data_IF_633993885314
#
_entry.id   IF_633993885314
#
_cell.length_a   1.000
_cell.length_b   1.000
_cell.length_c   1.000
_cell.angle_alpha   90.00
_cell.angle_beta   90.00
_cell.angle_gamma   90.00
#
_symmetry.space_group_name_H-M   'P 1'
#
loop_
_entity.id
_entity.type
_entity.pdbx_description
1 polymer ?
#
# COMPACT_ATOMS: atom_id res chain seq x y z
N UNK A 1 -25.25 -19.71 -21.34
CA UNK A 1 -25.98 -18.48 -21.57
C UNK A 1 -25.68 -17.67 -22.75
N UNK A 2 -24.52 -16.78 -22.58
CA UNK A 2 -24.49 -15.77 -23.27
C UNK A 2 -24.00 -16.11 -24.77
N UNK A 3 -23.62 -17.57 -25.48
CA UNK A 3 -23.41 -17.96 -26.43
C UNK A 3 -24.68 -17.88 -27.19
N UNK A 4 -25.82 -18.24 -26.91
CA UNK A 4 -27.01 -18.29 -27.36
C UNK A 4 -27.75 -17.15 -27.08
N UNK A 5 -27.60 -16.20 -26.48
CA UNK A 5 -28.44 -14.87 -26.22
C UNK A 5 -28.51 -13.97 -27.15
N UNK A 6 -27.28 -13.83 -27.72
CA UNK A 6 -28.00 -12.83 -29.15
C UNK A 6 -28.74 -13.81 -30.45
N UNK A 7 -28.51 -15.41 -30.45
CA UNK A 7 -30.01 -15.56 -31.08
C UNK A 7 -31.07 -15.67 -30.27
N UNK A 8 -31.42 -16.07 -29.21
CA UNK A 8 -32.48 -15.85 -28.28
C UNK A 8 -33.42 -14.57 -28.13
N UNK A 9 -32.52 -13.46 -27.83
CA UNK A 9 -33.36 -12.64 -26.91
C UNK A 9 -33.02 -10.87 -28.25
N UNK A 10 -31.91 -10.99 -29.03
CA UNK A 10 -31.28 -10.14 -30.44
C UNK A 10 -30.33 -9.53 -29.46
N UNK A 11 -29.76 -8.36 -30.09
CA UNK A 11 -29.19 -7.79 -29.54
C UNK A 11 -29.71 -6.59 -28.29
N UNK A 12 -28.25 -6.88 -27.35
CA UNK A 12 -28.94 -5.98 -26.14
C UNK A 12 -29.36 -4.61 -25.99
N UNK A 13 -28.45 -3.96 -26.43
CA UNK A 13 -28.17 -2.37 -26.75
C UNK A 13 -27.96 -2.21 -28.29
N UNK A 14 -29.49 -1.04 -28.37
CA UNK A 14 -29.02 -0.33 -29.54
C UNK A 14 -28.53 1.49 -29.24
N UNK A 15 -27.53 1.47 -29.63
CA UNK A 15 -27.09 2.91 -28.91
C UNK A 15 -27.97 3.77 -30.76
N UNK A 16 -28.21 4.94 -30.41
CA UNK A 16 -28.88 6.18 -30.88
C UNK A 16 -28.43 6.99 -30.63
N UNK A 17 -27.84 7.97 -32.08
CA UNK A 17 -27.26 9.64 -32.42
C UNK A 17 -28.99 10.19 -33.22
N UNK A 18 -29.11 11.22 -32.50
CA UNK A 18 -30.51 11.99 -33.33
C UNK A 18 -30.96 11.22 -34.07
N UNK A 19 -31.86 10.13 -33.09
CA UNK A 19 -32.69 8.88 -33.64
C UNK A 19 -32.26 8.11 -34.10
N UNK A 20 -31.49 8.05 -35.05
CA UNK A 20 -31.02 6.78 -36.08
C UNK A 20 -30.11 5.57 -35.17
N UNK A 21 -30.23 4.48 -35.12
CA UNK A 21 -29.33 3.42 -34.46
C UNK A 21 -28.01 3.60 -35.42
N UNK A 22 -27.07 3.86 -34.50
CA UNK A 22 -25.70 4.14 -34.89
C UNK A 22 -24.83 2.95 -34.95
N UNK A 23 -25.05 2.28 -34.02
CA UNK A 23 -24.44 0.59 -33.20
C UNK A 23 -25.28 -0.15 -32.57
N UNK A 24 -25.57 -1.53 -32.93
CA UNK A 24 -26.41 -2.10 -32.21
C UNK A 24 -24.98 -3.50 -31.63
N UNK A 25 -25.14 -3.59 -29.90
CA UNK A 25 -23.86 -3.79 -29.05
C UNK A 25 -24.96 -5.57 -29.07
N UNK A 26 -24.34 -6.81 -29.47
CA UNK A 26 -24.61 -7.78 -28.76
C UNK A 26 -24.11 -8.23 -27.78
N UNK A 27 -25.34 -9.47 -26.80
CA UNK A 27 -24.98 -9.73 -25.58
C UNK A 27 -23.36 -10.30 -25.42
N UNK A 28 -22.86 -11.18 -26.42
CA UNK A 28 -21.73 -11.27 -26.90
C UNK A 28 -20.27 -10.43 -26.50
N UNK A 29 -20.52 -8.98 -26.84
CA UNK A 29 -19.84 -8.34 -26.62
C UNK A 29 -19.30 -7.84 -25.05
N UNK A 30 -20.34 -8.44 -24.36
CA UNK A 30 -19.91 -7.87 -22.95
C UNK A 30 -19.39 -9.32 -22.30
N UNK A 31 -18.90 -10.61 -23.22
CA UNK A 31 -18.31 -11.43 -22.41
C UNK A 31 -16.85 -11.12 -22.55
N UNK A 32 -15.87 -11.29 -21.62
CA UNK A 32 -14.77 -11.33 -20.93
C UNK A 32 -13.91 -12.23 -22.15
N UNK A 33 -12.81 -11.76 -23.00
CA UNK A 33 -12.05 -13.13 -23.30
C UNK A 33 -10.93 -13.57 -22.11
N UNK A 34 -10.68 -14.69 -22.29
CA UNK A 34 -9.76 -15.04 -21.46
C UNK A 34 -8.50 -14.79 -21.15
N UNK A 35 -7.80 -13.75 -22.06
CA UNK A 35 -7.03 -12.49 -21.42
C UNK A 35 -7.26 -11.50 -20.85
N UNK A 36 -8.83 -10.65 -20.61
CA UNK A 36 -9.36 -10.08 -20.02
C UNK A 36 -9.81 -10.99 -18.36
N UNK A 37 -10.27 -11.84 -18.78
CA UNK A 37 -10.31 -12.67 -17.29
C UNK A 37 -8.71 -12.91 -16.56
N UNK A 38 -7.92 -13.07 -17.14
CA UNK A 38 -6.37 -13.16 -16.65
C UNK A 38 -5.93 -11.81 -16.18
N UNK A 39 -5.85 -10.66 -17.00
CA UNK A 39 -6.42 -9.01 -16.23
C UNK A 39 -6.75 -8.66 -14.98
N UNK A 40 -8.39 -9.59 -15.30
CA UNK A 40 -8.80 -9.45 -13.87
C UNK A 40 -8.19 -10.38 -12.77
N UNK A 41 -7.78 -11.30 -12.99
CA UNK A 41 -7.06 -12.05 -11.83
C UNK A 41 -6.19 -11.46 -11.24
N UNK A 42 -5.07 -10.91 -12.73
CA UNK A 42 -3.76 -9.99 -11.83
C UNK A 42 -4.38 -8.86 -11.06
N UNK A 43 -5.34 -8.02 -11.41
CA UNK A 43 -5.84 -7.09 -10.94
C UNK A 43 -6.50 -7.34 -9.15
N UNK A 44 -6.93 -8.45 -9.74
CA UNK A 44 -7.47 -9.17 -8.05
C UNK A 44 -6.18 -9.10 -6.86
N UNK A 45 -5.10 -9.83 -7.34
CA UNK A 45 -4.14 -10.28 -6.80
C UNK A 45 -2.93 -9.00 -6.56
N UNK A 46 -2.80 -7.74 -7.31
CA UNK A 46 -2.86 -6.33 -6.33
C UNK A 46 -3.73 -5.66 -5.59
N UNK A 47 -4.61 -5.97 -5.47
CA UNK A 47 -5.70 -5.47 -4.56
C UNK A 47 -5.93 -6.57 -3.47
N UNK A 48 -5.90 -7.55 -3.56
CA UNK A 48 -5.01 -8.22 -2.26
C UNK A 48 -4.57 -8.07 -1.31
N UNK A 49 -3.28 -7.04 -2.07
CA UNK A 49 -2.47 -6.63 -0.98
C UNK A 49 -2.73 -5.70 -0.41
N UNK A 50 -3.35 -5.09 -0.07
CA UNK A 50 -4.22 -3.72 0.07
C UNK A 50 -5.56 -4.15 0.91
N UNK A 51 -5.85 -4.87 0.48
CA UNK A 51 -7.28 -5.91 1.26
C UNK A 51 -6.65 -6.03 2.83
N UNK A 52 -5.57 -6.83 2.49
CA UNK A 52 -4.78 -7.83 3.71
C UNK A 52 -4.23 -6.80 4.43
N UNK A 53 -4.09 -5.11 4.33
CA UNK A 53 -3.64 -4.11 5.04
C UNK A 53 -5.40 -3.52 5.76
N UNK A 54 -6.02 -3.70 4.55
CA UNK A 54 -7.56 -2.82 5.33
C UNK A 54 -7.43 -3.44 6.77
N UNK A 55 -7.31 -5.41 6.45
CA UNK A 55 -8.11 -5.92 7.32
C UNK A 55 -7.77 -5.70 8.57
N UNK A 56 -6.23 -5.30 8.55
CA UNK A 56 -5.01 -5.47 10.14
C UNK A 56 -5.79 -4.21 10.63
N UNK A 57 -6.04 -3.08 10.34
CA UNK A 57 -6.79 -1.77 10.77
C UNK A 57 -8.23 -2.07 11.34
N UNK A 58 -9.10 -2.55 10.66
CA UNK A 58 -10.57 -2.88 10.58
C UNK A 58 -10.98 -3.82 11.99
N UNK A 59 -9.85 -3.95 12.96
CA UNK A 59 -9.70 -4.92 14.08
C UNK A 59 -10.62 -4.12 15.26
N UNK A 60 -11.69 -4.14 15.57
CA UNK A 60 -12.53 -3.21 16.68
C UNK A 60 -11.89 -3.47 18.15
N UNK A 61 -11.67 -4.44 18.74
CA UNK A 61 -10.70 -4.12 20.31
C UNK A 61 -9.32 -4.46 20.68
N UNK A 62 -8.29 -4.18 19.70
CA UNK A 62 -7.15 -4.38 19.80
C UNK A 62 -6.67 -2.94 19.57
N UNK A 63 -5.68 -2.54 19.50
CA UNK A 63 -5.00 -1.03 19.54
C UNK A 63 -4.18 -1.54 18.37
N UNK A 64 -4.41 -0.76 17.30
CA UNK A 64 -3.69 -1.38 15.58
C UNK A 64 -2.68 -0.06 15.37
N UNK A 65 -2.54 0.74 16.19
CA UNK A 65 -1.50 1.85 15.76
C UNK A 65 -0.48 1.31 15.47
N UNK A 66 -0.02 0.28 16.41
CA UNK A 66 1.80 0.00 16.39
C UNK A 66 2.04 -1.39 14.84
N UNK A 67 0.56 -1.67 14.70
CA UNK A 67 0.62 -2.12 12.86
C UNK A 67 1.13 -1.01 11.93
N UNK A 68 0.80 -0.07 12.34
CA UNK A 68 0.99 0.79 11.40
C UNK A 68 1.95 1.01 10.18
N UNK A 69 3.09 1.30 10.89
CA UNK A 69 4.44 1.24 9.82
C UNK A 69 4.54 -0.22 9.65
N UNK A 70 4.51 -1.77 10.05
CA UNK A 70 4.94 -2.79 9.59
C UNK A 70 4.00 -3.19 8.42
N UNK A 71 2.65 -2.89 8.67
CA UNK A 71 1.71 -2.91 7.56
C UNK A 71 2.32 -2.09 6.05
N UNK A 72 2.38 -0.78 6.34
CA UNK A 72 2.87 0.08 5.11
C UNK A 72 3.95 -0.57 4.72
N UNK A 73 4.88 -1.12 5.37
CA UNK A 73 6.33 -1.56 4.97
C UNK A 73 6.38 -2.44 4.03
N UNK A 74 5.31 -3.52 4.46
CA UNK A 74 4.82 -4.48 4.11
C UNK A 74 4.08 -4.83 2.44
N UNK A 75 3.36 -3.74 2.83
CA UNK A 75 2.57 -3.15 1.42
C UNK A 75 3.08 -2.43 -0.03
N UNK A 76 4.48 -1.74 0.37
CA UNK A 76 5.24 -1.04 -0.37
C UNK A 76 6.33 -2.37 -0.82
N UNK A 77 6.96 -2.82 0.20
CA UNK A 77 7.85 -3.98 -0.21
C UNK A 77 6.73 -5.22 -1.42
N UNK A 78 5.76 -5.45 -1.44
CA UNK A 78 4.61 -6.29 -1.83
C UNK A 78 4.62 -5.60 -3.40
N UNK A 79 4.33 -4.25 -3.06
CA UNK A 79 3.87 -3.52 -4.46
C UNK A 79 4.88 -3.45 -5.55
N UNK A 80 6.01 -2.67 -4.87
CA UNK A 80 7.94 -2.81 -5.42
C UNK A 80 8.32 -4.15 -5.66
N UNK A 81 7.88 -5.63 -5.76
CA UNK A 81 8.13 -6.27 -6.20
C UNK A 81 6.97 -6.70 -7.78
N UNK A 82 5.82 -6.55 -7.14
CA UNK A 82 5.05 -6.51 -8.56
C UNK A 82 5.44 -5.38 -9.50
N UNK A 83 5.83 -3.96 -9.15
CA UNK A 83 6.32 -3.33 -9.96
C UNK A 83 7.28 -3.83 -10.83
N UNK A 84 8.55 -4.64 -10.62
CA UNK A 84 9.75 -5.15 -10.96
C UNK A 84 8.95 -6.15 -11.79
N UNK A 85 8.16 -6.94 -11.95
CA UNK A 85 7.78 -8.41 -11.97
C UNK A 85 7.00 -8.00 -13.71
N UNK A 86 7.41 -8.72 -14.97
CA UNK A 86 6.92 -8.41 -15.74
C UNK A 86 5.68 -9.00 -16.16
N UNK A 87 4.96 -9.48 -15.31
CA UNK A 87 3.71 -10.15 -15.24
C UNK A 87 2.58 -9.15 -15.26
N UNK A 88 3.04 -8.19 -14.07
CA UNK A 88 2.21 -6.75 -14.02
C UNK A 88 2.88 -5.53 -14.90
N UNK A 89 3.37 -5.71 -15.72
CA UNK A 89 3.55 -4.81 -16.87
C UNK A 89 2.31 -3.62 -17.28
N UNK A 90 1.63 -4.01 -17.30
CA UNK A 90 0.33 -3.46 -17.77
C UNK A 90 0.05 -2.34 -17.02
N UNK A 91 0.39 -2.69 -15.35
CA UNK A 91 -0.35 -2.11 -13.88
C UNK A 91 1.09 -1.58 -13.69
N UNK A 92 2.22 -1.34 -14.02
CA UNK A 92 3.40 -0.65 -13.62
C UNK A 92 2.92 0.99 -13.32
N UNK A 93 2.58 1.51 -13.70
CA UNK A 93 2.50 3.14 -14.24
C UNK A 93 0.95 3.48 -13.02
N UNK A 94 -0.06 2.09 -12.49
CA UNK A 94 -0.83 2.36 -11.31
C UNK A 94 0.09 2.07 -9.92
N UNK A 95 0.56 0.89 -10.17
CA UNK A 95 1.08 0.41 -8.88
C UNK A 95 2.59 1.40 -8.48
N UNK A 96 3.04 2.12 -9.45
CA UNK A 96 3.84 3.54 -9.19
C UNK A 96 3.16 4.43 -8.39
N UNK A 97 1.86 5.04 -8.92
CA UNK A 97 0.71 5.96 -8.42
C UNK A 97 0.21 5.39 -7.03
N UNK A 98 0.68 4.46 -6.84
CA UNK A 98 -0.25 3.72 -5.19
C UNK A 98 1.43 3.63 -4.41
N UNK A 99 2.35 3.65 -5.20
CA UNK A 99 3.24 3.21 -4.04
C UNK A 99 4.15 5.27 -3.44
N UNK A 100 4.13 6.01 -4.45
CA UNK A 100 3.78 7.46 -4.21
C UNK A 100 3.28 8.09 -3.05
N UNK A 101 1.49 7.26 -3.47
CA UNK A 101 0.70 7.54 -2.42
C UNK A 101 1.06 6.44 -1.01
N UNK A 102 1.58 5.98 -0.91
CA UNK A 102 2.16 5.28 -0.02
C UNK A 102 2.93 5.61 0.90
N UNK A 103 4.46 6.35 -0.29
CA UNK A 103 5.22 7.13 0.28
C UNK A 103 4.89 8.62 0.86
N UNK A 104 3.93 9.17 0.51
CA UNK A 104 3.21 10.42 1.00
C UNK A 104 2.79 9.83 2.75
N UNK A 105 2.14 8.83 2.62
CA UNK A 105 1.68 9.08 3.99
C UNK A 105 2.38 8.69 4.79
N UNK A 106 3.37 7.50 4.57
CA UNK A 106 4.36 7.30 5.53
C UNK A 106 5.42 8.07 5.81
N UNK A 107 5.84 9.35 4.82
CA UNK A 107 7.11 10.34 5.17
C UNK A 107 5.66 10.81 6.25
N UNK A 108 4.35 11.13 6.53
CA UNK A 108 3.54 11.44 7.23
C UNK A 108 3.25 11.28 8.95
N UNK A 109 4.13 9.79 8.77
CA UNK A 109 4.15 9.15 10.02
C UNK A 109 5.34 9.41 11.11
N UNK A 110 6.85 9.54 10.04
CA UNK A 110 7.78 10.21 10.39
C UNK A 110 7.45 11.26 11.02
N UNK A 111 7.12 12.39 10.97
CA UNK A 111 6.40 13.64 11.50
C UNK A 111 5.55 13.39 13.22
N UNK A 112 5.00 12.20 13.34
CA UNK A 112 4.38 11.54 14.09
C UNK A 112 5.26 10.41 15.20
N UNK A 113 5.43 11.55 16.72
CA UNK A 113 6.46 10.29 17.06
C UNK A 113 5.87 9.28 17.60
N UNK A 114 4.03 9.74 18.20
CA UNK A 114 2.92 8.25 18.60
C UNK A 114 3.27 7.19 17.80
N UNK A 115 3.66 6.59 16.46
CA UNK A 115 3.69 5.51 15.03
C UNK A 115 5.29 4.94 15.94
N UNK A 116 6.12 5.91 16.30
CA UNK A 116 7.18 5.35 17.11
C UNK A 116 6.95 4.32 18.30
N UNK A 117 6.66 5.27 19.18
CA UNK A 117 6.38 4.93 20.77
C UNK A 117 5.00 4.29 20.84
N UNK A 118 4.27 3.88 19.91
CA UNK A 118 3.01 2.74 19.32
C UNK A 118 4.02 1.43 19.27
N UNK A 119 5.07 1.54 18.42
CA UNK A 119 5.65 0.31 17.99
C UNK A 119 7.05 0.05 19.29
N UNK A 120 7.19 0.85 19.80
CA UNK A 120 8.09 0.53 20.94
C UNK A 120 7.71 0.31 22.13
N UNK A 121 6.21 0.39 22.64
CA UNK A 121 5.89 0.18 23.90
C UNK A 121 4.80 -1.41 23.42
N UNK A 122 5.20 -1.89 22.13
CA UNK A 122 4.72 -3.12 21.96
C UNK A 122 5.79 -4.14 22.33
N UNK A 123 5.29 -5.00 23.63
CA UNK A 123 6.24 -6.16 24.12
C UNK A 123 7.32 -7.13 23.35
N UNK A 124 6.62 -7.13 22.38
CA UNK A 124 7.14 -8.11 21.24
C UNK A 124 8.42 -7.55 20.19
N UNK A 125 8.28 -6.28 19.94
CA UNK A 125 8.49 -5.13 18.98
C UNK A 125 9.91 -4.53 19.38
N UNK A 126 9.47 -3.53 20.29
CA UNK A 126 10.34 -2.46 21.25
C UNK A 126 11.50 -2.35 20.74
N UNK A 127 12.16 -2.12 20.83
CA UNK A 127 13.30 -0.93 20.05
C UNK A 127 13.97 -2.07 18.88
N UNK A 128 14.16 -3.39 19.01
CA UNK A 128 14.64 -4.89 18.45
C UNK A 128 14.19 -4.33 16.83
N UNK A 129 12.41 -3.93 16.84
CA UNK A 129 11.92 -3.99 14.81
C UNK A 129 13.07 -2.87 14.28
N UNK A 130 13.28 -1.70 15.19
CA UNK A 130 13.61 -0.18 14.83
C UNK A 130 15.23 -0.69 14.07
N UNK A 131 15.90 -1.08 15.56
CA UNK A 131 17.18 -1.50 14.75
C UNK A 131 17.64 -2.85 13.93
N UNK A 132 16.93 -3.40 13.62
CA UNK A 132 16.66 -4.85 12.40
C UNK A 132 16.27 -4.16 11.20
N UNK A 133 15.08 -2.98 11.64
CA UNK A 133 14.28 -2.41 10.65
C UNK A 133 15.16 -1.39 9.90
N UNK A 134 15.50 -0.16 10.41
CA UNK A 134 15.77 0.79 10.10
C UNK A 134 17.25 1.38 10.10
N UNK A 135 17.45 1.62 8.77
CA UNK A 135 19.04 2.38 8.75
C UNK A 135 19.75 2.96 9.78
N UNK A 136 20.52 2.71 10.47
CA UNK A 136 21.85 3.36 11.43
C UNK A 136 22.67 4.33 10.82
N UNK A 137 23.68 4.40 11.59
CA UNK A 137 24.32 5.44 11.85
C UNK A 137 25.18 4.95 10.29
N UNK A 138 25.29 3.90 9.93
CA UNK A 138 26.61 3.24 8.92
C UNK A 138 25.84 3.53 7.08
N UNK A 139 24.48 3.12 7.27
CA UNK A 139 23.13 3.72 5.82
C UNK A 139 23.47 4.72 5.88
N UNK A 140 23.08 6.15 7.28
CA UNK A 140 23.16 7.09 6.66
C UNK A 140 24.57 7.33 6.20
N UNK A 141 25.68 7.14 6.73
CA UNK A 141 26.97 7.37 6.05
C UNK A 141 27.02 7.36 4.22
N UNK A 142 26.63 5.66 4.28
CA UNK A 142 26.38 5.44 3.01
C UNK A 142 25.76 6.47 2.33
N UNK A 143 24.55 6.98 2.67
CA UNK A 143 23.38 7.74 2.03
C UNK A 143 24.33 9.56 1.73
N UNK A 144 24.64 9.76 2.25
CA UNK A 144 25.72 11.30 2.46
C UNK A 144 26.25 10.71 1.51
N UNK A 145 27.15 10.16 1.40
CA UNK A 145 28.86 9.78 0.33
C UNK A 145 27.79 9.64 -1.18
N UNK A 146 26.25 9.48 -1.11
CA UNK A 146 25.55 9.03 -2.81
C UNK A 146 25.29 10.64 -2.91
N UNK A 147 25.17 11.48 -1.89
CA UNK A 147 24.57 12.32 -2.38
C UNK A 147 23.06 13.04 -1.71
N UNK A 148 22.84 12.36 -0.97
CA UNK A 148 21.63 12.86 0.22
C UNK A 148 22.13 13.40 1.43
N UNK A 149 22.37 14.35 1.57
CA UNK A 149 22.72 15.27 2.83
C UNK A 149 21.69 14.75 3.82
N UNK A 150 20.23 14.43 3.16
CA UNK A 150 19.10 14.92 4.59
C UNK A 150 19.12 13.51 5.21
N UNK A 151 20.32 12.59 4.40
CA UNK A 151 19.67 11.48 5.38
C UNK A 151 19.88 11.14 6.70
N UNK A 152 19.10 10.86 7.07
CA UNK A 152 18.70 10.50 8.67
C UNK A 152 19.36 9.29 9.41
N UNK A 153 19.77 9.10 10.39
CA UNK A 153 19.85 7.80 11.63
C UNK A 153 18.75 7.49 12.28
N UNK A 154 18.00 7.09 11.72
CA UNK A 154 16.35 6.55 12.45
C UNK A 154 16.58 5.83 13.55
N UNK A 155 17.49 4.81 13.82
CA UNK A 155 17.75 4.33 15.08
C UNK A 155 18.18 4.98 15.94
N UNK A 156 18.85 6.23 15.81
CA UNK A 156 19.35 7.52 16.60
C UNK A 156 17.61 8.50 16.96
N UNK A 157 17.21 8.57 15.96
CA UNK A 157 15.68 9.12 16.16
C UNK A 157 14.96 8.71 16.61
N UNK A 158 14.46 7.26 16.89
CA UNK A 158 13.78 7.01 17.50
C UNK A 158 13.79 6.44 18.91
N UNK A 159 15.21 6.62 19.07
CA UNK A 159 15.72 6.76 20.52
C UNK A 159 15.40 8.04 21.14
N UNK A 160 15.94 9.54 20.25
CA UNK A 160 15.50 11.03 20.60
C UNK A 160 14.23 11.03 21.41
N UNK A 161 13.14 10.47 20.45
CA UNK A 161 11.95 10.73 20.22
C UNK A 161 11.16 9.52 21.76
N UNK A 162 11.35 8.76 21.84
CA UNK A 162 11.48 7.40 22.95
C UNK A 162 11.98 8.51 24.37
N UNK A 163 13.32 8.78 24.49
CA UNK A 163 13.64 10.13 25.36
C UNK A 163 12.63 11.21 25.98
N UNK A 164 12.42 11.91 24.90
CA UNK A 164 12.14 13.02 25.06
C UNK A 164 10.71 12.66 25.43
N UNK A 165 9.65 11.77 24.66
CA UNK A 165 8.71 11.97 25.31
C UNK A 165 8.35 10.86 26.75
N UNK A 166 9.11 10.23 27.49
CA UNK A 166 9.03 8.87 28.46
C UNK A 166 9.76 9.64 29.41
N UNK A 167 10.86 10.41 29.28
CA UNK A 167 11.40 11.16 30.39
C UNK A 167 10.34 12.69 30.92
N UNK A 168 10.19 13.11 29.94
CA UNK A 168 8.95 13.78 30.43
C UNK A 168 8.02 13.34 31.72
N UNK A 169 7.53 12.63 30.93
CA UNK A 169 6.30 11.56 31.88
C UNK A 169 6.61 11.29 33.82
N UNK A 170 7.90 11.00 33.46
CA UNK A 170 8.10 11.13 35.09
C UNK A 170 8.90 11.94 36.13
N UNK A 171 9.00 13.10 35.01
CA UNK A 171 9.14 14.06 36.15
C UNK A 171 8.22 15.26 36.74
N UNK A 172 7.08 14.84 36.04
CA UNK A 172 5.28 15.56 36.27
C UNK A 172 4.88 14.99 37.68
N UNK A 173 5.49 13.54 37.38
CA UNK A 173 4.87 13.10 38.74
C UNK A 173 5.54 12.73 40.33
N UNK A 174 6.74 13.72 40.39
CA UNK A 174 7.12 14.11 42.04
C UNK A 174 7.19 15.27 42.63
#
# INVERSE_FOLDING_TARGET
>A
FICTADIKFGTMTKLRQKGVIVKEIPWTAFTLTEADWQRVRELIFILQDADQVQQIFSYKYLPCLWRALPAFERLQTAWERKHRDSRFLIYREAIGDGLDKLNKYYCHFDKKPLFVLALVLHPYFKLEYIDEKWGGAEEQAKEIAKGYPDAVNWQAEARRVLHEHVSDSFQSTI
#
